data_IF_837419244103
#
_entry.id   IF_837419244103
#
_cell.length_a   1.000
_cell.length_b   1.000
_cell.length_c   1.000
_cell.angle_alpha   90.00
_cell.angle_beta   90.00
_cell.angle_gamma   90.00
#
_symmetry.space_group_name_H-M   'P 1'
#
loop_
_entity.id
_entity.type
_entity.pdbx_description
1 polymer ?
#
# COMPACT_ATOMS: atom_id res chain seq x y z
N UNK A 1 10.09 1.41 11.14
CA UNK A 1 11.25 0.91 11.98
C UNK A 1 10.94 0.72 13.37
N UNK A 2 11.12 0.00 13.70
CA UNK A 2 11.18 -0.11 15.76
C UNK A 2 12.35 -0.38 16.31
N UNK A 3 12.12 0.70 17.10
CA UNK A 3 13.32 0.33 18.59
C UNK A 3 13.10 -0.57 19.50
N UNK A 4 14.02 -0.99 20.36
CA UNK A 4 13.80 -2.03 20.74
C UNK A 4 13.17 -1.77 22.19
N UNK A 5 12.42 -0.78 21.99
CA UNK A 5 11.12 -0.22 23.31
C UNK A 5 9.80 -0.04 22.54
N UNK A 6 10.30 -0.63 20.76
CA UNK A 6 8.59 -0.95 20.57
C UNK A 6 8.28 0.33 19.79
N UNK A 7 9.46 1.57 20.09
CA UNK A 7 8.45 3.00 19.82
C UNK A 7 8.60 2.82 17.71
N UNK A 8 7.57 2.77 17.33
CA UNK A 8 7.93 3.00 15.56
C UNK A 8 8.25 4.69 14.84
N UNK A 9 9.39 4.15 14.07
CA UNK A 9 9.72 5.62 13.29
C UNK A 9 9.40 5.54 11.85
N UNK A 10 8.80 6.80 11.37
CA UNK A 10 8.81 6.55 9.80
C UNK A 10 10.39 6.91 9.25
N UNK A 11 10.10 5.75 8.35
CA UNK A 11 11.90 6.02 7.41
C UNK A 11 11.32 6.72 6.22
N UNK A 12 10.28 5.89 5.54
CA UNK A 12 10.11 7.12 4.40
C UNK A 12 8.20 6.67 3.83
N UNK A 13 8.19 7.59 3.23
CA UNK A 13 6.65 7.97 2.87
C UNK A 13 6.72 7.94 1.26
N UNK A 14 6.14 6.72 0.39
CA UNK A 14 6.13 5.89 -0.77
C UNK A 14 5.07 6.79 -1.68
N UNK A 15 4.48 8.00 -2.33
CA UNK A 15 3.65 8.92 -3.18
C UNK A 15 3.87 7.50 -4.07
N UNK A 16 4.39 6.89 -4.94
CA UNK A 16 4.20 5.85 -5.59
C UNK A 16 4.58 5.02 -5.17
N UNK A 17 4.41 3.98 -4.62
CA UNK A 17 4.86 2.34 -4.03
C UNK A 17 4.89 1.77 -5.44
N UNK A 18 5.72 0.90 -5.35
CA UNK A 18 6.03 -0.74 -6.23
C UNK A 18 4.38 -1.19 -6.44
N UNK A 19 4.07 -1.67 -7.85
CA UNK A 19 2.72 -1.80 -7.99
C UNK A 19 2.76 -3.43 -8.85
N UNK A 20 3.93 -4.15 -8.80
CA UNK A 20 3.64 -5.58 -9.41
C UNK A 20 3.43 -6.73 -8.26
N UNK A 21 2.70 -7.63 -9.00
CA UNK A 21 1.77 -8.55 -8.11
C UNK A 21 3.15 -9.13 -6.94
N UNK A 22 4.02 -8.51 -6.55
CA UNK A 22 5.04 -9.21 -5.71
C UNK A 22 5.32 -7.78 -4.78
N UNK A 23 4.38 -6.73 -5.14
CA UNK A 23 4.66 -5.63 -4.50
C UNK A 23 4.29 -5.54 -3.34
N UNK A 24 4.70 -4.73 -1.98
CA UNK A 24 4.09 -4.52 -0.61
C UNK A 24 3.10 -4.14 -0.66
N UNK A 25 2.52 -3.35 -0.94
CA UNK A 25 1.48 -1.81 -1.45
C UNK A 25 0.04 -2.77 -1.81
N UNK A 26 -0.23 -3.19 -3.03
CA UNK A 26 -1.15 -4.18 -3.47
C UNK A 26 -1.35 -5.39 -2.83
N UNK A 27 -0.22 -6.50 -2.08
CA UNK A 27 -0.44 -7.66 -0.95
C UNK A 27 -1.15 -6.91 -0.14
N UNK A 28 -1.08 -5.91 0.82
CA UNK A 28 -0.86 -5.68 2.08
C UNK A 28 -2.68 -4.96 2.14
N UNK A 29 -3.58 -4.91 0.84
CA UNK A 29 -4.48 -4.56 0.55
C UNK A 29 -5.94 -5.67 0.03
N UNK A 30 -4.69 -7.36 -0.22
CA UNK A 30 -5.26 -8.51 -0.86
C UNK A 30 -5.26 -8.84 0.39
N UNK A 31 -4.31 -8.54 1.48
CA UNK A 31 -4.70 -9.24 2.73
C UNK A 31 -5.80 -9.07 3.56
N UNK A 32 -6.50 -7.23 3.15
CA UNK A 32 -7.45 -6.88 3.33
C UNK A 32 -8.57 -7.22 2.74
N UNK A 33 -8.92 -8.07 2.10
CA UNK A 33 -10.00 -8.65 1.54
C UNK A 33 -10.17 -7.65 0.11
N UNK A 34 -9.01 -6.86 -0.27
CA UNK A 34 -9.26 -5.92 -1.77
C UNK A 34 -8.09 -6.37 -2.73
N UNK A 35 -8.88 -7.24 -3.97
CA UNK A 35 -8.05 -7.64 -4.95
C UNK A 35 -7.52 -6.62 -5.74
N UNK A 36 -6.43 -7.11 -6.52
CA UNK A 36 -5.69 -5.88 -7.60
C UNK A 36 -6.62 -5.41 -8.09
N UNK A 37 -7.38 -6.30 -9.12
CA UNK A 37 -8.06 -5.25 -9.87
C UNK A 37 -9.13 -4.35 -9.42
N UNK A 38 -9.36 -4.38 -7.99
CA UNK A 38 -10.59 -3.63 -7.21
C UNK A 38 -9.91 -2.67 -6.80
N UNK A 39 -8.80 -2.51 -6.38
CA UNK A 39 -7.66 -1.59 -6.17
C UNK A 39 -7.41 -0.33 -7.49
N UNK A 40 -6.88 -1.38 -8.35
CA UNK A 40 -6.63 -0.47 -9.59
C UNK A 40 -7.60 0.59 -9.85
N UNK A 41 -8.94 -0.35 -9.84
CA UNK A 41 -10.54 0.62 -9.86
C UNK A 41 -10.81 1.90 -9.22
N UNK A 42 -10.67 1.64 -8.25
CA UNK A 42 -10.72 2.37 -7.06
C UNK A 42 -10.17 3.80 -7.51
N UNK A 43 -8.66 3.22 -7.69
CA UNK A 43 -7.18 4.45 -7.72
C UNK A 43 -7.77 5.34 -8.95
N UNK A 44 -8.17 4.74 -9.99
CA UNK A 44 -8.32 5.65 -10.85
C UNK A 44 -9.67 6.45 -10.77
N UNK A 45 -10.43 5.74 -9.97
CA UNK A 45 -12.16 6.89 -9.60
C UNK A 45 -11.63 7.50 -8.79
N UNK A 46 -10.88 7.36 -7.75
CA UNK A 46 -9.91 8.77 -6.94
C UNK A 46 -9.18 9.49 -7.49
N UNK A 47 -8.47 9.03 -9.29
CA UNK A 47 -7.66 10.23 -9.74
C UNK A 47 -9.02 11.10 -10.86
N UNK A 48 -10.25 10.90 -10.78
CA UNK A 48 -11.32 11.47 -11.89
C UNK A 48 -12.10 12.55 -10.52
N UNK A 49 -12.28 12.17 -9.66
CA UNK A 49 -13.10 13.18 -8.48
C UNK A 49 -12.22 14.50 -8.18
#
# INVERSE_FOLDING_TARGET
LLDDDLTPYINELNTLPGFTNISMYPKLWQEKGVSYSELVDRLIKLALE
#
